data_IF_813455995512
#
_entry.id   IF_813455995512
#
_cell.length_a   1.000
_cell.length_b   1.000
_cell.length_c   1.000
_cell.angle_alpha   90.00
_cell.angle_beta   90.00
_cell.angle_gamma   90.00
#
_symmetry.space_group_name_H-M   'P 1'
#
loop_
_entity.id
_entity.type
_entity.pdbx_description
1 polymer ?
#
# COMPACT_ATOMS: atom_id res chain seq x y z
N UNK A 1 -39.29 14.75 -3.41
CA UNK A 1 -40.53 14.03 -2.58
C UNK A 1 -40.43 13.74 -1.61
N UNK A 2 -41.09 14.78 -0.49
CA UNK A 2 -40.92 14.47 0.75
C UNK A 2 -42.11 14.54 1.00
N UNK A 3 -43.15 13.54 1.69
CA UNK A 3 -44.64 13.95 1.97
C UNK A 3 -44.61 12.81 3.36
N UNK A 4 -45.19 13.50 4.72
CA UNK A 4 -45.68 13.08 5.39
C UNK A 4 -45.15 11.96 6.86
N UNK A 5 -44.56 12.71 7.64
CA UNK A 5 -44.82 11.62 9.06
C UNK A 5 -45.40 13.05 10.10
N UNK A 6 -46.43 13.18 10.03
CA UNK A 6 -47.41 13.69 11.16
C UNK A 6 -47.96 12.75 11.92
N UNK A 7 -47.57 12.12 13.13
CA UNK A 7 -48.35 11.40 13.49
C UNK A 7 -48.30 12.22 15.19
N UNK A 8 -49.73 12.78 15.70
CA UNK A 8 -50.00 12.29 16.40
C UNK A 8 -49.66 12.16 17.82
N UNK A 9 -49.29 12.65 18.63
CA UNK A 9 -49.23 12.88 20.38
C UNK A 9 -50.59 12.56 20.14
N UNK A 10 -51.33 11.66 21.12
CA UNK A 10 -52.73 11.42 21.54
C UNK A 10 -52.92 11.42 23.06
N UNK A 11 -53.28 11.79 23.48
CA UNK A 11 -53.40 12.38 24.84
C UNK A 11 -53.79 11.37 26.16
N UNK A 12 -53.11 11.80 26.99
CA UNK A 12 -52.55 10.60 28.42
C UNK A 12 -53.86 11.01 28.78
N UNK A 13 -54.88 10.57 28.77
CA UNK A 13 -55.77 10.47 29.94
C UNK A 13 -55.88 9.97 30.99
N UNK A 14 -56.08 11.42 31.88
CA UNK A 14 -55.64 10.64 33.39
C UNK A 14 -57.00 10.87 34.04
N UNK A 15 -57.86 9.43 33.99
CA UNK A 15 -58.97 9.03 34.74
C UNK A 15 -58.94 9.68 36.19
N UNK A 16 -59.28 10.44 37.18
CA UNK A 16 -59.54 10.85 38.03
C UNK A 16 -61.12 10.26 38.49
N UNK A 17 -61.62 9.30 39.20
CA UNK A 17 -62.67 8.80 39.63
C UNK A 17 -63.06 9.21 41.30
N UNK A 18 -64.27 9.94 41.45
CA UNK A 18 -64.77 10.43 42.42
C UNK A 18 -65.54 8.81 43.22
N UNK A 19 -65.77 8.63 44.23
CA UNK A 19 -65.79 7.85 45.21
C UNK A 19 -67.26 8.01 45.50
N UNK A 20 -68.26 7.46 44.78
CA UNK A 20 -69.47 6.55 45.58
C UNK A 20 -69.88 5.54 46.10
N UNK A 21 -70.21 5.13 47.18
CA UNK A 21 -70.43 3.89 47.80
C UNK A 21 -71.45 2.93 46.99
N UNK A 22 -71.19 1.49 46.43
CA UNK A 22 -71.81 0.86 46.54
C UNK A 22 -70.36 -0.63 46.47
N UNK A 23 -70.37 -1.01 47.30
CA UNK A 23 -68.45 -2.03 47.34
C UNK A 23 -68.82 -3.40 47.26
N UNK A 24 -69.95 -4.02 46.83
CA UNK A 24 -69.73 -5.32 46.43
C UNK A 24 -70.41 -6.04 45.22
N UNK A 25 -70.75 -4.94 44.21
CA UNK A 25 -70.99 -5.29 42.84
C UNK A 25 -69.96 -4.76 42.18
N UNK A 26 -69.53 -3.30 42.12
CA UNK A 26 -68.57 -2.44 41.28
C UNK A 26 -67.34 -3.25 41.58
N UNK A 27 -66.98 -4.38 42.75
CA UNK A 27 -65.77 -4.85 43.15
C UNK A 27 -65.67 -6.25 41.81
N UNK A 28 -66.44 -6.43 41.48
CA UNK A 28 -66.59 -7.91 40.84
C UNK A 28 -67.02 -7.63 39.76
N UNK A 29 -67.65 -6.64 39.08
CA UNK A 29 -66.74 -6.06 37.32
C UNK A 29 -65.50 -5.52 37.12
N UNK A 30 -65.17 -4.93 38.14
CA UNK A 30 -63.39 -4.78 37.84
C UNK A 30 -62.78 -6.26 37.71
N UNK A 31 -62.91 -7.03 38.39
CA UNK A 31 -61.97 -7.97 38.36
C UNK A 31 -61.84 -8.32 37.11
N UNK A 32 -63.31 -8.95 36.42
CA UNK A 32 -63.29 -9.91 35.31
C UNK A 32 -62.93 -9.23 34.26
N UNK A 33 -62.91 -7.84 34.13
CA UNK A 33 -62.31 -6.71 32.98
C UNK A 33 -61.13 -6.75 33.18
N UNK A 34 -60.18 -6.74 34.02
CA UNK A 34 -58.96 -7.03 34.36
C UNK A 34 -58.02 -7.80 33.97
N UNK A 35 -58.58 -8.99 34.44
CA UNK A 35 -58.49 -10.24 34.14
C UNK A 35 -58.43 -10.59 32.77
N UNK A 36 -59.67 -10.43 31.53
CA UNK A 36 -59.97 -10.22 30.41
C UNK A 36 -59.04 -9.58 29.63
N UNK A 37 -58.57 -7.96 29.96
CA UNK A 37 -57.42 -7.37 29.50
C UNK A 37 -56.14 -8.00 29.62
N UNK A 38 -55.75 -8.59 30.76
CA UNK A 38 -54.56 -9.76 30.72
C UNK A 38 -54.63 -10.26 29.68
N UNK A 39 -55.65 -11.17 29.75
CA UNK A 39 -55.98 -12.48 28.46
C UNK A 39 -55.85 -12.81 27.22
N UNK A 40 -56.47 -10.97 26.76
CA UNK A 40 -56.62 -10.68 25.45
C UNK A 40 -55.80 -9.95 24.44
N UNK A 41 -54.37 -9.59 25.61
CA UNK A 41 -53.38 -9.25 25.21
C UNK A 41 -52.47 -9.48 25.46
N UNK A 42 -52.34 -10.81 26.25
CA UNK A 42 -50.56 -11.35 26.21
C UNK A 42 -50.18 -12.18 25.43
N UNK A 43 -50.45 -12.75 24.92
CA UNK A 43 -50.39 -13.69 23.56
C UNK A 43 -49.85 -12.39 22.09
N UNK A 44 -50.39 -11.13 22.04
CA UNK A 44 -50.35 -10.32 21.49
C UNK A 44 -48.91 -9.80 20.87
N UNK A 45 -49.27 -8.39 20.22
CA UNK A 45 -48.02 -7.07 19.87
C UNK A 45 -47.29 -6.88 21.13
N UNK A 46 -46.15 -6.18 20.79
CA UNK A 46 -45.67 -5.57 21.43
C UNK A 46 -46.21 -4.31 22.43
N UNK A 47 -47.05 -3.42 21.90
CA UNK A 47 -48.33 -2.69 22.46
C UNK A 47 -49.06 -3.51 23.36
N UNK A 48 -49.67 -4.88 22.62
CA UNK A 48 -50.86 -5.71 23.56
C UNK A 48 -49.91 -6.04 24.64
N UNK A 49 -48.75 -6.74 24.82
CA UNK A 49 -47.96 -7.07 25.93
C UNK A 49 -47.87 -6.09 26.81
N UNK A 50 -47.78 -4.71 26.93
CA UNK A 50 -47.53 -3.93 27.66
C UNK A 50 -49.07 -3.87 28.32
N UNK A 51 -50.09 -3.57 27.58
CA UNK A 51 -51.65 -3.63 28.15
C UNK A 51 -51.37 -4.72 29.03
N UNK A 52 -51.42 -6.08 28.61
CA UNK A 52 -51.42 -7.13 29.76
C UNK A 52 -50.40 -7.38 30.58
N UNK A 53 -49.67 -6.96 30.48
CA UNK A 53 -48.27 -6.44 31.79
C UNK A 53 -49.03 -5.73 32.84
N UNK A 54 -49.74 -4.44 31.83
CA UNK A 54 -50.33 -3.28 33.06
C UNK A 54 -51.61 -3.73 33.69
N UNK A 55 -52.43 -4.68 33.03
CA UNK A 55 -53.54 -4.99 33.53
C UNK A 55 -53.51 -6.23 34.20
N UNK A 56 -52.53 -7.31 34.16
CA UNK A 56 -51.74 -7.85 35.56
C UNK A 56 -51.34 -7.64 36.58
N UNK A 57 -50.62 -6.85 36.60
CA UNK A 57 -50.12 -6.21 37.73
C UNK A 57 -51.17 -5.57 38.99
N UNK A 58 -52.56 -4.48 38.05
CA UNK A 58 -53.13 -4.23 38.67
C UNK A 58 -53.98 -5.09 39.62
N UNK A 59 -54.62 -6.10 38.55
CA UNK A 59 -55.09 -7.74 39.32
C UNK A 59 -54.18 -7.76 40.45
N UNK A 60 -53.05 -8.01 40.17
CA UNK A 60 -52.41 -8.51 41.65
C UNK A 60 -52.23 -7.22 42.76
N UNK A 61 -52.34 -6.22 42.16
CA UNK A 61 -52.18 -5.00 43.38
C UNK A 61 -53.76 -5.35 44.04
N UNK A 62 -54.77 -5.34 43.58
CA UNK A 62 -55.93 -4.79 43.67
C UNK A 62 -56.60 -6.26 44.77
N UNK A 63 -56.33 -7.77 44.01
CA UNK A 63 -56.44 -9.05 44.76
C UNK A 63 -55.79 -10.11 44.92
N UNK A 64 -54.38 -9.91 44.70
CA UNK A 64 -53.42 -10.21 45.28
C UNK A 64 -53.39 -11.25 46.73
N UNK A 65 -54.13 -10.93 47.56
CA UNK A 65 -54.78 -11.28 49.11
C UNK A 65 -56.19 -11.92 48.88
N UNK A 66 -56.76 -12.02 47.64
CA UNK A 66 -57.79 -12.45 47.91
C UNK A 66 -58.44 -14.30 47.91
N UNK A 67 -58.34 -14.74 48.84
CA UNK A 67 -58.79 -16.58 48.95
C UNK A 67 -58.99 -17.24 47.48
N UNK A 68 -60.25 -16.30 47.14
CA UNK A 68 -61.04 -16.90 45.91
C UNK A 68 -60.48 -17.01 44.33
N UNK A 69 -59.35 -16.01 44.62
CA UNK A 69 -58.87 -15.69 43.34
C UNK A 69 -56.96 -16.22 43.10
N UNK A 70 -57.01 -16.75 44.29
CA UNK A 70 -55.64 -17.57 44.64
C UNK A 70 -55.18 -18.29 43.31
N UNK A 71 -55.82 -18.80 42.48
CA UNK A 71 -55.22 -19.79 40.92
C UNK A 71 -55.11 -18.23 40.03
N UNK A 72 -56.04 -17.35 39.58
CA UNK A 72 -55.41 -16.42 38.53
C UNK A 72 -54.03 -15.49 39.14
N UNK A 73 -54.30 -15.36 40.52
CA UNK A 73 -53.38 -14.40 41.22
C UNK A 73 -51.63 -14.99 41.06
N UNK A 74 -52.06 -16.82 41.43
CA UNK A 74 -50.31 -17.50 41.22
C UNK A 74 -50.22 -16.93 39.59
N UNK A 75 -51.45 -17.60 38.66
CA UNK A 75 -51.17 -17.73 37.41
C UNK A 75 -50.16 -15.95 36.93
N UNK A 76 -50.82 -14.79 37.32
CA UNK A 76 -50.17 -13.49 37.15
C UNK A 76 -48.86 -13.62 37.55
N UNK A 77 -48.61 -14.07 38.91
CA UNK A 77 -47.51 -13.71 39.43
C UNK A 77 -46.47 -14.35 38.55
N UNK A 78 -46.57 -15.57 37.86
CA UNK A 78 -45.77 -16.06 37.16
C UNK A 78 -46.01 -15.34 35.96
N UNK A 79 -46.62 -15.12 35.12
CA UNK A 79 -46.74 -14.97 33.69
C UNK A 79 -46.57 -13.48 33.63
N UNK A 80 -46.99 -12.18 34.39
CA UNK A 80 -46.67 -11.33 34.39
C UNK A 80 -45.08 -10.68 34.13
N UNK A 81 -44.24 -11.26 35.07
CA UNK A 81 -42.96 -11.13 35.22
C UNK A 81 -42.18 -11.39 33.61
N UNK A 82 -42.88 -13.16 33.25
CA UNK A 82 -42.03 -13.46 31.79
C UNK A 82 -42.56 -12.66 30.95
N UNK A 83 -43.64 -12.35 30.62
CA UNK A 83 -43.86 -11.55 29.56
C UNK A 83 -43.19 -10.21 29.23
N UNK A 84 -42.90 -9.65 30.81
CA UNK A 84 -42.29 -8.18 31.03
C UNK A 84 -41.00 -8.00 30.49
N UNK A 85 -40.11 -9.36 30.99
CA UNK A 85 -39.41 -9.87 30.28
C UNK A 85 -38.47 -9.69 29.05
N UNK A 86 -40.01 -10.49 28.08
CA UNK A 86 -39.50 -10.52 26.85
C UNK A 86 -40.15 -8.64 25.91
N UNK A 87 -41.00 -8.50 26.67
CA UNK A 87 -40.89 -7.16 26.35
C UNK A 87 -39.70 -6.33 26.02
N UNK A 88 -39.01 -6.82 27.12
CA UNK A 88 -37.63 -5.63 27.18
C UNK A 88 -36.85 -6.00 26.09
N UNK A 89 -36.53 -7.75 25.80
CA UNK A 89 -35.68 -8.33 25.57
C UNK A 89 -36.07 -7.75 23.59
N UNK A 90 -37.62 -7.58 23.48
CA UNK A 90 -37.77 -7.08 22.01
C UNK A 90 -37.90 -5.73 21.70
N UNK A 91 -37.71 -4.57 23.02
CA UNK A 91 -37.67 -3.46 22.74
C UNK A 91 -35.81 -3.24 22.48
N UNK A 92 -34.68 -4.07 22.85
CA UNK A 92 -33.77 -4.16 23.02
C UNK A 92 -33.48 -4.44 21.40
N UNK A 93 -33.96 -5.63 20.60
CA UNK A 93 -33.94 -5.83 19.80
C UNK A 93 -34.34 -5.11 18.91
N UNK A 94 -35.29 -4.21 18.84
CA UNK A 94 -35.86 -2.95 18.24
C UNK A 94 -34.78 -1.89 17.88
N UNK A 95 -34.21 -1.68 19.28
CA UNK A 95 -32.92 -0.57 19.09
C UNK A 95 -32.42 -0.95 18.60
N UNK A 96 -31.82 -2.38 18.76
CA UNK A 96 -30.12 -2.51 17.93
C UNK A 96 -30.61 -2.66 16.10
N UNK A 97 -31.78 -3.10 16.08
CA UNK A 97 -32.16 -3.41 14.44
C UNK A 97 -31.90 -1.45 13.77
N UNK A 98 -32.76 -0.52 15.14
CA UNK A 98 -32.61 0.84 14.37
C UNK A 98 -31.44 1.78 14.18
N UNK A 99 -30.51 1.29 15.47
CA UNK A 99 -29.02 1.71 15.28
C UNK A 99 -28.61 1.09 14.01
N UNK A 100 -28.54 -0.35 13.60
CA UNK A 100 -28.05 -1.10 12.78
C UNK A 100 -28.17 -0.18 11.28
N UNK A 101 -29.41 0.09 11.47
CA UNK A 101 -30.09 0.85 10.26
C UNK A 101 -29.72 2.27 9.84
N UNK A 102 -29.79 3.02 10.89
CA UNK A 102 -29.08 4.61 10.93
C UNK A 102 -27.46 4.15 10.53
N UNK A 103 -26.66 3.35 10.94
CA UNK A 103 -25.24 3.21 10.96
C UNK A 103 -25.17 2.44 9.14
N UNK A 104 -26.10 1.84 8.63
CA UNK A 104 -25.83 1.29 7.19
C UNK A 104 -26.16 2.77 6.70
N UNK A 105 -27.25 3.48 6.88
CA UNK A 105 -27.50 4.46 6.01
C UNK A 105 -25.91 5.93 6.35
N UNK A 106 -25.66 5.67 7.40
CA UNK A 106 -24.42 7.03 7.41
C UNK A 106 -23.75 6.00 6.40
N UNK A 107 -22.70 4.92 6.54
CA UNK A 107 -21.97 4.28 5.53
C UNK A 107 -22.29 4.29 4.38
N UNK A 108 -23.14 4.18 3.56
CA UNK A 108 -24.19 4.45 2.38
C UNK A 108 -24.24 5.90 1.74
N UNK A 109 -23.70 7.19 2.99
CA UNK A 109 -23.95 8.64 2.75
C UNK A 109 -22.38 8.55 2.30
N UNK A 110 -21.35 8.18 2.97
CA UNK A 110 -19.76 8.31 3.19
C UNK A 110 -19.57 7.41 1.64
N UNK A 111 -19.65 6.40 0.89
CA UNK A 111 -19.70 5.97 0.08
C UNK A 111 -20.24 6.86 -1.37
N UNK A 112 -21.78 7.43 -1.45
CA UNK A 112 -21.96 7.76 -2.14
C UNK A 112 -21.46 9.30 -2.27
N UNK A 113 -20.90 9.83 -1.14
CA UNK A 113 -19.91 11.21 -1.14
C UNK A 113 -18.56 10.97 -1.74
N UNK A 114 -18.06 9.56 -1.35
CA UNK A 114 -16.73 9.10 -1.93
C UNK A 114 -16.80 9.05 -3.28
N UNK A 115 -18.02 8.81 -3.87
CA UNK A 115 -18.22 8.60 -5.41
C UNK A 115 -18.48 9.36 -6.37
N UNK A 116 -19.31 10.58 -5.66
CA UNK A 116 -19.68 11.95 -6.16
C UNK A 116 -18.14 12.49 -6.37
N UNK A 117 -17.47 12.36 -5.79
CA UNK A 117 -16.11 13.30 -5.56
C UNK A 117 -15.12 12.57 -6.42
N UNK A 118 -14.99 11.13 -6.51
CA UNK A 118 -14.18 10.52 -7.76
C UNK A 118 -14.53 11.25 -8.83
N UNK A 119 -15.83 11.11 -9.10
CA UNK A 119 -16.72 11.71 -10.23
C UNK A 119 -16.38 12.73 -10.84
N UNK A 120 -16.73 13.70 -9.85
CA UNK A 120 -16.12 14.76 -9.99
C UNK A 120 -14.98 15.66 -10.25
N UNK A 121 -14.01 14.64 -9.87
CA UNK A 121 -12.59 14.79 -9.61
C UNK A 121 -12.33 15.75 -8.50
N UNK A 122 -13.21 16.13 -7.36
CA UNK A 122 -12.79 17.13 -6.48
C UNK A 122 -12.24 16.06 -5.74
N UNK A 123 -10.69 16.04 -5.77
CA UNK A 123 -9.64 15.23 -5.02
C UNK A 123 -9.02 15.56 -3.62
N UNK A 124 -9.97 16.54 -2.62
CA UNK A 124 -9.68 16.77 -1.41
C UNK A 124 -11.10 16.58 -0.95
N UNK A 125 -12.41 16.42 -1.36
CA UNK A 125 -13.60 15.85 -0.52
C UNK A 125 -13.26 14.27 -0.95
N UNK A 126 -12.87 13.84 -1.93
CA UNK A 126 -12.58 12.75 -2.00
C UNK A 126 -11.79 11.75 -1.02
N UNK A 127 -11.07 12.66 -0.61
CA UNK A 127 -9.68 12.35 0.84
C UNK A 127 -9.76 12.16 1.67
N UNK A 128 -11.24 13.35 1.85
CA UNK A 128 -12.19 13.75 3.43
C UNK A 128 -13.06 12.74 3.45
N UNK A 129 -13.74 12.02 2.28
CA UNK A 129 -14.83 10.67 2.38
C UNK A 129 -14.21 10.11 2.86
N UNK A 130 -13.08 9.43 2.33
CA UNK A 130 -12.41 8.04 1.70
C UNK A 130 -11.69 8.09 3.51
N UNK A 131 -11.08 9.12 4.00
CA UNK A 131 -10.68 9.01 5.65
C UNK A 131 -11.90 8.76 6.68
N UNK A 132 -12.79 9.06 6.49
CA UNK A 132 -14.08 8.74 7.18
C UNK A 132 -14.55 7.67 7.00
N UNK A 133 -14.37 6.93 5.58
CA UNK A 133 -15.11 5.84 5.41
C UNK A 133 -13.96 4.51 6.10
N UNK A 134 -12.66 5.20 5.61
CA UNK A 134 -11.38 3.97 6.51
C UNK A 134 -11.36 4.20 8.16
N UNK A 135 -11.70 5.06 8.95
CA UNK A 135 -12.17 5.55 10.09
C UNK A 135 -13.23 4.39 10.78
N UNK A 136 -14.87 4.73 9.83
CA UNK A 136 -15.51 3.51 10.22
C UNK A 136 -15.57 2.64 9.83
N UNK A 137 -14.74 1.85 8.74
CA UNK A 137 -14.81 0.46 8.56
C UNK A 137 -13.16 0.35 7.83
N UNK A 138 -12.22 -0.02 9.04
CA UNK A 138 -10.99 -0.16 8.91
C UNK A 138 -10.36 -1.30 8.04
N UNK A 139 -11.13 -2.05 7.66
CA UNK A 139 -11.19 -3.26 7.28
C UNK A 139 -11.18 -3.33 5.65
N UNK A 140 -11.88 -2.21 5.22
CA UNK A 140 -12.08 -2.05 4.00
C UNK A 140 -11.19 -1.03 3.40
N UNK A 141 -9.81 -1.72 3.01
CA UNK A 141 -8.87 -1.10 3.14
C UNK A 141 -8.54 -0.70 1.44
N UNK A 142 -9.23 -1.29 0.71
CA UNK A 142 -9.62 -0.97 -0.97
C UNK A 142 -9.75 0.60 -1.18
N UNK A 143 -10.17 1.35 -0.11
CA UNK A 143 -10.34 2.68 -0.13
C UNK A 143 -8.99 3.48 -0.25
N UNK A 144 -7.99 3.05 0.60
CA UNK A 144 -6.71 3.37 0.72
C UNK A 144 -5.80 3.08 -0.33
N UNK A 145 -5.87 2.12 -1.15
CA UNK A 145 -5.32 1.91 -2.18
C UNK A 145 -5.69 2.63 -3.52
N UNK A 146 -7.45 2.60 -3.76
CA UNK A 146 -7.96 4.30 -5.02
C UNK A 146 -7.40 5.27 -4.22
N UNK A 147 -7.30 5.62 -2.84
CA UNK A 147 -6.63 7.44 -2.54
C UNK A 147 -5.05 7.22 -2.71
N UNK A 148 -4.24 5.95 -3.11
CA UNK A 148 -3.56 6.29 -3.35
C UNK A 148 -3.31 6.68 -4.27
N UNK A 149 -3.67 6.08 -5.38
CA UNK A 149 -3.76 5.80 -7.09
C UNK A 149 -3.97 7.59 -7.36
N UNK A 150 -5.57 8.08 -7.32
CA UNK A 150 -5.94 9.23 -7.76
C UNK A 150 -4.68 10.09 -6.58
N UNK A 151 -4.40 10.01 -5.42
CA UNK A 151 -2.99 11.30 -5.33
C UNK A 151 -1.92 11.42 -5.90
N UNK A 152 -1.49 9.94 -6.67
CA UNK A 152 -0.37 9.54 -7.67
C UNK A 152 -0.69 10.99 -8.65
N UNK A 153 -1.66 10.30 -9.14
CA UNK A 153 -2.11 10.79 -10.15
C UNK A 153 -2.10 12.34 -10.35
N UNK A 154 -2.47 13.21 -9.21
CA UNK A 154 -2.44 14.58 -8.98
C UNK A 154 -1.02 15.14 -8.35
N UNK A 155 -0.09 14.09 -8.10
CA UNK A 155 1.60 14.08 -7.78
C UNK A 155 2.28 14.13 -9.55
N UNK A 156 1.88 13.28 -10.21
CA UNK A 156 2.13 13.21 -11.47
C UNK A 156 1.52 14.56 -12.73
N UNK A 157 0.10 14.86 -12.44
CA UNK A 157 0.01 16.16 -12.94
C UNK A 157 0.61 17.64 -11.93
N UNK A 158 1.79 17.33 -11.13
CA UNK A 158 2.47 18.58 -10.50
C UNK A 158 1.36 19.25 -9.34
N UNK A 159 0.22 18.63 -9.20
CA UNK A 159 -0.39 19.05 -7.73
C UNK A 159 0.07 17.93 -6.69
N UNK A 160 1.07 19.40 -5.54
CA UNK A 160 1.71 18.42 -4.32
C UNK A 160 0.76 18.76 -2.71
N UNK A 161 -0.63 18.98 -3.11
CA UNK A 161 -1.38 19.46 -2.39
C UNK A 161 -2.18 18.25 -1.36
N UNK A 162 -1.90 16.84 -1.87
CA UNK A 162 -2.02 15.59 -1.87
C UNK A 162 -1.18 14.92 -0.86
N UNK A 163 0.31 15.00 -1.44
CA UNK A 163 1.16 13.58 -1.26
C UNK A 163 1.41 13.56 0.00
N UNK A 164 1.38 13.97 1.16
CA UNK A 164 1.82 13.04 2.59
C UNK A 164 0.80 12.83 2.73
N UNK A 165 -1.06 12.66 2.14
CA UNK A 165 -2.03 11.95 2.70
C UNK A 165 -1.79 10.86 1.67
N UNK A 166 -1.59 11.03 0.36
CA UNK A 166 -1.18 9.86 -0.75
C UNK A 166 -0.37 8.97 -0.19
N UNK A 167 1.20 9.32 0.44
CA UNK A 167 1.95 8.40 0.93
C UNK A 167 1.55 7.63 2.24
N UNK A 168 0.35 8.42 3.00
CA UNK A 168 -0.18 7.98 4.20
C UNK A 168 -1.18 6.49 4.09
N UNK A 169 -2.05 6.71 3.32
CA UNK A 169 -2.60 5.93 2.26
C UNK A 169 -2.11 5.03 1.77
N UNK A 170 -1.23 4.73 0.84
CA UNK A 170 -0.37 3.96 0.26
C UNK A 170 0.69 2.50 1.49
N UNK A 171 0.91 3.70 2.43
CA UNK A 171 1.46 3.05 3.62
C UNK A 171 0.63 2.10 4.59
N UNK A 172 -0.64 2.15 5.22
CA UNK A 172 -1.58 2.19 5.15
C UNK A 172 -2.50 0.67 4.49
N UNK A 173 -2.52 1.13 2.83
CA UNK A 173 -2.50 -0.41 1.89
C UNK A 173 -1.26 -1.46 1.85
N UNK A 174 -0.31 -0.85 2.02
CA UNK A 174 1.04 -1.86 2.56
C UNK A 174 1.27 -2.55 3.63
N UNK A 175 0.62 -2.07 4.63
CA UNK A 175 0.49 -2.86 5.95
C UNK A 175 -0.65 -3.72 6.25
N UNK A 176 -1.74 -3.19 5.37
CA UNK A 176 -2.78 -4.06 5.24
C UNK A 176 -2.38 -5.72 4.35
N UNK A 177 -2.18 -5.20 3.16
CA UNK A 177 -1.81 -6.43 2.30
C UNK A 177 -0.78 -7.35 3.39
N UNK A 178 0.73 -6.67 3.50
CA UNK A 178 1.38 -7.39 4.45
C UNK A 178 0.72 -8.59 5.33
N UNK A 179 0.12 -8.10 5.90
CA UNK A 179 -0.78 -8.38 7.06
C UNK A 179 -1.86 -9.61 6.87
N UNK A 180 -1.73 -9.98 5.41
CA UNK A 180 -2.63 -10.72 5.22
C UNK A 180 -4.06 -11.01 5.47
N UNK A 181 -4.77 -9.21 5.49
CA UNK A 181 -5.96 -9.38 5.43
C UNK A 181 -6.22 -9.16 3.51
N UNK A 182 -7.77 -10.09 3.53
CA UNK A 182 -7.97 -9.45 2.50
C UNK A 182 -8.51 -8.45 2.01
N UNK A 183 -8.61 -8.20 0.65
CA UNK A 183 -9.17 -6.92 0.36
C UNK A 183 -10.83 -7.49 0.30
N UNK A 184 -11.44 -6.19 0.26
CA UNK A 184 -13.37 -6.43 -0.13
C UNK A 184 -13.09 -6.41 -1.30
N UNK A 185 -12.77 -6.02 -2.41
CA UNK A 185 -12.88 -5.89 -3.66
C UNK A 185 -11.72 -6.85 -4.66
N UNK A 186 -12.65 -7.70 -4.84
CA UNK A 186 -11.82 -8.79 -5.94
C UNK A 186 -10.84 -8.73 -6.91
N UNK A 187 -10.67 -6.80 -7.45
CA UNK A 187 -9.95 -6.44 -8.23
C UNK A 187 -8.59 -6.00 -7.31
N UNK A 188 -8.60 -5.28 -5.49
CA UNK A 188 -7.95 -4.89 -4.99
C UNK A 188 -8.45 -3.28 -4.92
N UNK A 189 -8.84 -2.81 -4.81
CA UNK A 189 -9.50 -0.83 -5.24
C UNK A 189 -10.93 -0.57 -6.05
N UNK A 190 -10.99 -1.83 -6.17
CA UNK A 190 -12.71 -2.06 -6.53
C UNK A 190 -12.94 -1.48 -7.96
N UNK A 191 -14.02 -0.75 -8.62
CA UNK A 191 -14.10 -0.57 -10.00
C UNK A 191 -13.48 1.03 -10.33
N UNK A 192 -12.86 1.54 -9.45
CA UNK A 192 -12.13 3.19 -9.30
C UNK A 192 -10.66 2.54 -10.30
N UNK A 193 -10.04 1.89 -9.28
CA UNK A 193 -8.85 1.00 -9.89
C UNK A 193 -8.49 0.04 -9.97
N UNK A 194 -8.88 -1.12 -10.49
CA UNK A 194 -8.67 -2.50 -11.11
C UNK A 194 -7.43 -2.57 -11.01
N UNK A 195 -6.57 -3.70 -9.69
CA UNK A 195 -5.10 -3.99 -9.57
C UNK A 195 -5.23 -5.69 -10.45
N UNK A 196 -6.64 -6.41 -10.62
CA UNK A 196 -6.36 -7.86 -11.47
C UNK A 196 -6.22 -7.05 -12.85
N UNK A 197 -4.82 -7.16 -13.14
CA UNK A 197 -4.74 -7.02 -14.70
C UNK A 197 -4.72 -8.22 -15.72
N UNK A 198 -4.86 -8.30 -17.17
CA UNK A 198 -4.57 -9.66 -17.45
C UNK A 198 -2.88 -10.16 -17.47
N UNK A 199 -1.69 -9.06 -17.62
CA UNK A 199 -0.63 -9.20 -17.17
C UNK A 199 -0.27 -9.41 -15.71
N UNK A 200 -1.41 -9.06 -14.74
CA UNK A 200 -0.90 -9.07 -13.39
C UNK A 200 -2.24 -9.71 -12.43
N UNK A 201 -1.88 -10.62 -12.64
CA UNK A 201 -3.95 -11.38 -11.95
C UNK A 201 -4.08 -11.30 -10.39
N UNK A 202 -3.05 -11.48 -9.86
CA UNK A 202 -2.57 -11.32 -8.25
C UNK A 202 -2.81 -10.05 -7.79
N UNK A 203 -3.87 -9.45 -7.61
CA UNK A 203 -3.78 -8.07 -7.49
C UNK A 203 -3.57 -7.60 -6.01
N UNK A 204 -2.81 -8.35 -5.17
CA UNK A 204 -2.00 -8.42 -4.01
C UNK A 204 -0.65 -7.74 -4.22
N UNK A 205 -0.14 -8.69 -5.23
CA UNK A 205 1.09 -8.85 -5.49
C UNK A 205 1.28 -7.32 -6.37
N UNK A 206 0.29 -7.26 -7.18
CA UNK A 206 0.40 -6.12 -8.59
C UNK A 206 0.26 -4.53 -7.25
N UNK A 207 -0.83 -4.68 -6.44
CA UNK A 207 -0.78 -3.56 -5.61
C UNK A 207 -0.07 -3.73 -4.73
N UNK A 208 0.83 -4.06 -3.89
CA UNK A 208 2.30 -4.02 -3.41
C UNK A 208 3.08 -3.43 -4.02
N UNK A 209 3.14 -4.13 -5.50
CA UNK A 209 4.02 -2.71 -6.46
C UNK A 209 4.18 -1.40 -6.46
N UNK A 210 2.87 -1.13 -6.56
CA UNK A 210 2.55 -0.22 -6.89
C UNK A 210 2.28 1.02 -6.16
N UNK A 211 1.55 0.57 -4.69
CA UNK A 211 1.83 1.46 -4.00
C UNK A 211 3.23 1.46 -3.28
N UNK A 212 4.12 0.45 -3.06
CA UNK A 212 5.38 1.01 -3.07
C UNK A 212 6.18 1.91 -4.17
N UNK A 213 5.64 2.12 -5.18
CA UNK A 213 6.03 2.80 -6.10
C UNK A 213 5.36 4.14 -5.98
N UNK A 214 4.38 4.59 -5.82
CA UNK A 214 4.26 5.74 -5.96
C UNK A 214 4.34 6.63 -4.46
N UNK A 215 5.55 5.88 -3.39
CA UNK A 215 5.84 6.26 -1.97
C UNK A 215 6.88 6.88 -2.65
N UNK A 216 7.83 5.72 -3.88
CA UNK A 216 8.74 5.82 -3.93
C UNK A 216 9.04 7.49 -4.75
N UNK A 217 8.33 7.66 -5.91
CA UNK A 217 7.87 8.16 -7.20
C UNK A 217 7.58 9.75 -6.64
N UNK A 218 6.65 9.97 -5.61
CA UNK A 218 6.29 11.21 -4.82
C UNK A 218 7.70 11.67 -4.22
N UNK A 219 8.61 10.88 -2.95
CA UNK A 219 9.41 11.04 -2.22
C UNK A 219 10.56 11.50 -3.12
N UNK A 220 10.92 11.06 -4.58
CA UNK A 220 11.85 11.16 -4.78
C UNK A 220 11.73 12.70 -6.06
N UNK A 221 10.42 12.53 -6.70
CA UNK A 221 10.41 13.69 -8.27
C UNK A 221 9.80 14.94 -6.96
N UNK A 222 8.84 14.64 -6.14
CA UNK A 222 8.49 15.84 -5.63
C UNK A 222 8.85 16.29 -4.32
N UNK A 223 9.37 15.33 -3.14
CA UNK A 223 9.65 16.09 -2.33
C UNK A 223 11.44 15.80 -2.22
N UNK A 224 12.33 15.78 -3.27
CA UNK A 224 13.57 15.24 -3.45
C UNK A 224 14.44 14.63 -1.76
N UNK A 225 13.59 13.57 -1.41
CA UNK A 225 13.52 12.97 -0.11
C UNK A 225 14.44 11.59 -0.99
N UNK A 226 15.37 11.61 -2.02
CA UNK A 226 15.99 10.54 -2.25
C UNK A 226 15.81 9.14 -1.62
N UNK A 227 17.25 9.43 -0.54
CA UNK A 227 17.10 8.54 -0.16
C UNK A 227 16.57 7.81 1.05
N UNK A 228 15.23 8.38 1.51
CA UNK A 228 14.19 7.76 2.12
C UNK A 228 13.07 7.10 0.61
N UNK A 229 13.41 7.24 -0.28
CA UNK A 229 12.39 7.17 -1.37
C UNK A 229 13.24 5.55 -1.94
N UNK A 230 14.23 5.50 -2.22
CA UNK A 230 14.66 4.43 -3.21
C UNK A 230 14.48 2.82 -2.34
N UNK A 231 14.25 2.78 -1.08
CA UNK A 231 14.14 1.46 -0.41
C UNK A 231 13.03 1.20 -1.21
N UNK A 232 11.48 2.36 -1.44
CA UNK A 232 10.40 2.10 -1.91
C UNK A 232 10.26 1.28 -3.26
N UNK A 233 11.42 2.16 -4.09
CA UNK A 233 11.53 1.91 -5.45
C UNK A 233 12.06 0.32 -5.60
N UNK A 234 13.26 0.33 -4.79
CA UNK A 234 13.51 -1.13 -4.78
C UNK A 234 12.40 -2.53 -4.09
N UNK A 235 11.54 -2.24 -3.09
CA UNK A 235 10.49 -3.01 -2.54
C UNK A 235 9.76 -2.78 -3.97
N UNK A 236 9.26 -2.26 -4.37
CA UNK A 236 8.65 -2.24 -5.90
C UNK A 236 8.73 -3.03 -6.73
N UNK A 237 10.01 -3.53 -7.04
CA UNK A 237 11.37 -4.88 -8.24
C UNK A 237 10.66 -5.65 -7.39
N UNK A 238 10.48 -6.39 -6.25
CA UNK A 238 9.62 -7.36 -5.64
C UNK A 238 8.75 -7.78 -6.16
N UNK A 239 7.64 -7.58 -6.20
CA UNK A 239 6.62 -7.51 -6.63
C UNK A 239 6.12 -7.79 -7.65
N UNK A 240 5.25 -9.43 -8.43
CA UNK A 240 5.02 -9.25 -9.74
C UNK A 240 3.56 -8.14 -10.06
N UNK A 241 4.23 -6.86 -10.45
CA UNK A 241 3.67 -6.13 -11.13
C UNK A 241 4.14 -4.85 -12.15
N UNK A 242 3.13 -4.40 -12.56
CA UNK A 242 3.23 -3.22 -13.82
C UNK A 242 4.61 -2.30 -13.09
N UNK A 243 4.12 -1.80 -11.91
CA UNK A 243 5.13 -0.69 -11.40
C UNK A 243 6.97 -1.81 -11.62
N UNK A 244 6.79 -2.89 -11.08
CA UNK A 244 8.42 -3.31 -11.16
C UNK A 244 8.90 -3.30 -12.59
N UNK A 245 7.81 -3.30 -13.66
CA UNK A 245 8.40 -3.28 -15.48
C UNK A 245 8.56 -1.71 -15.50
N UNK A 246 8.21 -0.59 -14.66
CA UNK A 246 8.77 0.59 -15.49
C UNK A 246 10.05 0.94 -15.38
N UNK A 247 10.68 1.43 -16.56
CA UNK A 247 11.88 1.74 -16.42
C UNK A 247 12.93 2.97 -15.47
N UNK A 248 11.36 3.54 -15.63
CA UNK A 248 12.21 4.49 -14.41
C UNK A 248 12.35 4.36 -12.88
N UNK A 249 11.57 3.25 -12.48
CA UNK A 249 12.11 2.65 -10.83
C UNK A 249 13.51 2.49 -11.39
N UNK A 250 14.40 1.75 -11.92
CA UNK A 250 15.32 1.40 -11.97
C UNK A 250 16.40 2.52 -12.40
N UNK A 251 16.24 3.60 -13.23
CA UNK A 251 16.77 4.73 -13.43
C UNK A 251 16.91 5.61 -12.43
N UNK A 252 15.82 5.93 -11.32
CA UNK A 252 15.46 6.68 -10.23
C UNK A 252 16.78 5.54 -9.17
N UNK A 253 16.96 4.46 -9.00
CA UNK A 253 17.82 3.36 -8.15
C UNK A 253 18.90 4.05 -8.82
N UNK A 254 19.44 3.69 -9.97
CA UNK A 254 20.83 4.24 -10.88
C UNK A 254 21.02 5.82 -10.44
N UNK A 255 20.40 6.15 -10.54
CA UNK A 255 20.62 8.32 -10.73
C UNK A 255 20.91 7.98 -9.25
N UNK A 256 20.59 7.51 -8.19
CA UNK A 256 20.73 7.55 -6.65
C UNK A 256 22.29 6.95 -6.38
N UNK A 257 22.38 6.15 -6.62
CA UNK A 257 24.15 5.16 -6.95
C UNK A 257 24.92 6.07 -7.31
N UNK A 258 25.03 6.92 -8.60
CA UNK A 258 25.32 8.27 -9.47
C UNK A 258 25.96 9.37 -8.28
N UNK A 259 24.57 9.96 -7.77
CA UNK A 259 24.94 11.05 -7.06
C UNK A 259 25.93 10.63 -5.60
N UNK A 260 25.39 9.52 -5.16
CA UNK A 260 26.28 8.62 -4.00
C UNK A 260 28.00 8.45 -4.37
N UNK A 261 28.25 8.34 -5.51
CA UNK A 261 29.73 8.09 -5.92
C UNK A 261 30.08 8.94 -6.48
N UNK A 262 28.77 10.41 -6.63
CA UNK A 262 29.52 11.84 -6.77
C UNK A 262 30.36 12.52 -5.81
N UNK A 263 29.15 12.25 -4.60
CA UNK A 263 29.68 12.75 -3.13
C UNK A 263 31.09 12.27 -2.66
N UNK A 264 31.38 11.01 -3.06
CA UNK A 264 32.85 10.71 -2.76
C UNK A 264 33.40 11.21 -3.52
N UNK A 265 33.50 11.46 -4.97
CA UNK A 265 34.38 12.44 -5.46
C UNK A 265 34.07 13.82 -5.22
N UNK A 266 33.40 14.30 -4.75
CA UNK A 266 33.97 15.62 -3.91
C UNK A 266 34.72 15.93 -2.48
N UNK A 267 35.03 14.12 -2.09
CA UNK A 267 35.63 14.29 -0.95
C UNK A 267 37.05 13.64 -1.20
N UNK A 268 37.07 12.79 -2.58
CA UNK A 268 38.21 12.57 -3.10
C UNK A 268 39.06 13.81 -3.80
N UNK A 269 38.36 14.75 -4.36
CA UNK A 269 39.32 15.71 -5.55
C UNK A 269 39.81 16.97 -3.67
N UNK A 270 38.96 16.73 -2.99
CA UNK A 270 39.99 17.60 -1.27
C UNK A 270 41.11 16.92 -1.13
N UNK A 271 40.94 15.61 -0.95
CA UNK A 271 42.01 14.83 -0.48
C UNK A 271 43.24 14.81 -1.86
N UNK A 272 43.05 14.91 -3.04
CA UNK A 272 44.03 15.09 -4.00
C UNK A 272 44.31 16.60 -4.25
N UNK A 273 43.91 17.70 -3.88
CA UNK A 273 44.31 18.78 -3.63
C UNK A 273 45.26 19.06 -2.70
N UNK A 274 45.11 18.15 -1.37
CA UNK A 274 45.76 18.32 -0.15
C UNK A 274 47.20 17.33 -0.40
N UNK A 275 46.93 16.47 -1.01
CA UNK A 275 48.07 15.30 -2.14
C UNK A 275 49.00 16.38 -3.13
N UNK A 276 48.38 17.41 -3.63
CA UNK A 276 48.97 18.38 -4.82
C UNK A 276 49.73 19.24 -4.39
N UNK A 277 49.58 19.60 -3.08
CA UNK A 277 49.92 20.63 -2.36
C UNK A 277 51.21 20.18 -1.71
N UNK A 278 51.06 19.02 -0.94
CA UNK A 278 52.39 18.50 -0.45
C UNK A 278 53.26 18.15 -1.33
N UNK A 279 53.39 17.68 -2.47
CA UNK A 279 54.03 17.58 -3.67
C UNK A 279 54.77 19.07 -3.70
N UNK A 280 54.06 20.20 -3.62
CA UNK A 280 55.29 21.38 -3.81
C UNK A 280 56.17 22.19 -3.05
N UNK A 281 55.52 21.47 -1.49
CA UNK A 281 56.50 22.16 -0.70
C UNK A 281 58.24 21.79 -0.76
N UNK A 282 58.96 22.79 -0.32
CA UNK A 282 60.35 22.45 -0.38
C UNK A 282 61.30 20.91 0.19
N UNK A 283 60.30 20.53 1.06
CA UNK A 283 60.57 19.39 1.68
C UNK A 283 59.21 18.39 1.72
N UNK A 284 59.15 17.93 0.68
CA UNK A 284 57.59 16.87 0.60
C UNK A 284 57.78 15.97 1.36
N UNK A 285 56.84 15.67 2.52
CA UNK A 285 56.67 14.35 3.19
C UNK A 285 56.16 13.37 2.37
N UNK A 286 57.16 12.48 2.27
CA UNK A 286 56.96 11.49 1.42
C UNK A 286 56.19 10.19 1.82
N UNK A 287 55.79 10.01 3.52
CA UNK A 287 54.85 8.98 4.30
C UNK A 287 53.35 9.92 4.29
N UNK A 288 53.49 10.98 4.25
CA UNK A 288 52.11 11.54 3.91
C UNK A 288 51.48 11.57 2.60
N UNK A 289 52.31 11.84 1.46
CA UNK A 289 51.84 11.52 0.18
C UNK A 289 51.59 10.38 0.04
N UNK A 290 52.28 9.30 0.74
CA UNK A 290 51.85 7.70 0.78
C UNK A 290 50.48 7.26 1.37
N UNK A 291 49.81 7.92 2.01
CA UNK A 291 49.09 7.84 3.15
C UNK A 291 47.88 8.31 2.22
N UNK A 292 48.19 9.83 1.50
CA UNK A 292 46.85 10.55 0.86
C UNK A 292 46.52 9.63 -0.38
N UNK A 293 47.49 9.01 -1.35
CA UNK A 293 47.79 7.96 -2.46
C UNK A 293 46.79 7.05 -2.15
N UNK A 294 46.78 6.17 -0.74
CA UNK A 294 46.02 5.14 -0.49
C UNK A 294 45.12 5.64 -0.05
N UNK A 295 44.89 6.86 0.16
CA UNK A 295 43.18 6.86 0.68
C UNK A 295 42.32 7.77 -0.71
N UNK A 296 43.49 7.84 -1.42
CA UNK A 296 42.67 8.70 -3.03
C UNK A 296 42.07 7.02 -3.52
N UNK A 297 43.09 5.97 -3.17
CA UNK A 297 42.81 4.87 -4.10
C UNK A 297 41.77 3.95 -3.67
N UNK A 298 41.48 4.21 -2.22
CA UNK A 298 40.21 3.21 -1.59
C UNK A 298 38.91 4.47 -2.28
N UNK A 299 38.98 5.62 -2.40
CA UNK A 299 38.02 6.13 -2.34
C UNK A 299 37.49 6.04 -3.95
N UNK A 300 38.54 5.41 -5.11
CA UNK A 300 38.16 5.22 -6.01
C UNK A 300 37.50 4.08 -6.27
N UNK A 301 38.18 3.02 -5.23
CA UNK A 301 37.59 1.50 -5.20
C UNK A 301 36.29 1.83 -4.66
N UNK A 302 35.67 2.71 -3.83
CA UNK A 302 34.21 2.65 -3.66
C UNK A 302 33.38 3.30 -4.16
N UNK A 303 33.71 4.35 -4.98
CA UNK A 303 32.99 5.42 -6.04
C UNK A 303 32.91 4.00 -7.38
N UNK A 304 33.85 2.97 -7.83
CA UNK A 304 33.62 1.90 -8.38
C UNK A 304 32.75 0.58 -7.92
N UNK A 305 32.66 0.56 -6.99
CA UNK A 305 31.63 0.17 -6.38
C UNK A 305 30.15 0.56 -6.59
N UNK A 306 29.86 1.70 -6.48
CA UNK A 306 28.71 2.85 -6.80
C UNK A 306 28.60 2.52 -8.09
N UNK A 307 29.42 2.50 -8.53
CA UNK A 307 29.08 2.26 -10.57
C UNK A 307 29.03 1.30 -10.83
N UNK A 308 28.80 0.49 -10.15
CA UNK A 308 28.65 -0.72 -11.03
C UNK A 308 27.34 -1.21 -10.40
N UNK A 309 26.69 -0.53 -9.20
CA UNK A 309 25.53 -0.90 -8.37
C UNK A 309 24.53 0.15 -9.27
N UNK A 310 25.08 1.24 -10.10
CA UNK A 310 24.65 2.01 -11.07
C UNK A 310 24.37 1.26 -12.23
N UNK A 311 25.10 0.54 -12.77
CA UNK A 311 25.11 -0.33 -14.06
C UNK A 311 24.31 -1.15 -13.94
N UNK A 312 24.34 -1.72 -12.95
CA UNK A 312 23.16 -3.17 -12.96
C UNK A 312 21.86 -2.02 -12.80
N UNK A 313 21.12 -1.55 -12.27
CA UNK A 313 20.15 -0.38 -12.65
C UNK A 313 19.59 0.10 -13.51
N UNK A 314 20.35 0.88 -14.42
CA UNK A 314 20.47 1.16 -15.40
C UNK A 314 20.70 0.46 -16.63
N UNK A 315 21.37 -0.70 -16.62
CA UNK A 315 20.96 -1.73 -17.63
C UNK A 315 19.51 -2.59 -17.29
N UNK A 316 18.88 -2.50 -16.31
CA UNK A 316 17.62 -3.02 -15.86
C UNK A 316 16.82 -1.99 -16.58
N UNK A 317 16.89 -0.72 -16.43
CA UNK A 317 15.98 0.05 -17.01
C UNK A 317 15.77 0.12 -18.34
N UNK A 318 17.22 0.19 -19.25
CA UNK A 318 17.59 -0.24 -20.64
C UNK A 318 17.11 -1.45 -21.14
N UNK A 319 16.60 -2.11 -20.50
CA UNK A 319 15.93 -3.78 -21.01
C UNK A 319 14.73 -3.45 -20.77
N UNK A 320 14.18 -2.91 -20.26
CA UNK A 320 13.08 -2.52 -20.33
C UNK A 320 11.95 -1.76 -21.22
N UNK A 321 12.93 -0.83 -21.71
CA UNK A 321 12.80 0.58 -22.80
C UNK A 321 12.35 -0.42 -24.18
N UNK A 322 10.99 0.03 -24.49
CA UNK A 322 10.89 -0.54 -25.61
C UNK A 322 11.69 -0.20 -26.83
N UNK A 323 11.41 -1.12 -27.95
CA UNK A 323 12.60 -1.39 -29.21
C UNK A 323 12.13 -0.17 -29.61
N UNK A 324 11.18 0.43 -29.46
CA UNK A 324 11.09 1.77 -30.61
C UNK A 324 11.33 2.83 -29.50
N UNK A 325 11.30 2.92 -28.28
CA UNK A 325 12.24 3.87 -27.37
C UNK A 325 13.13 3.82 -27.47
N UNK A 326 14.08 2.79 -27.35
CA UNK A 326 15.57 2.45 -27.61
C UNK A 326 16.10 3.85 -28.32
N UNK A 327 15.97 4.56 -29.52
CA UNK A 327 16.33 5.21 -30.69
C UNK A 327 15.66 6.06 -29.98
N UNK A 328 14.37 7.17 -29.29
CA UNK A 328 14.60 8.34 -28.76
C UNK A 328 14.91 8.48 -27.32
N UNK A 329 15.06 10.29 -27.15
CA UNK A 329 15.76 10.86 -25.99
C UNK A 329 16.00 9.87 -24.84
N UNK A 330 14.53 9.33 -24.12
CA UNK A 330 14.84 8.50 -22.98
C UNK A 330 15.48 7.44 -23.24
N UNK A 331 15.26 6.77 -24.15
CA UNK A 331 16.22 5.20 -23.97
C UNK A 331 17.86 5.71 -24.54
N UNK A 332 18.18 6.53 -25.49
CA UNK A 332 19.25 7.27 -26.07
C UNK A 332 20.42 7.70 -24.22
N UNK A 333 19.29 8.60 -23.23
CA UNK A 333 19.82 9.20 -22.41
C UNK A 333 20.42 8.05 -21.12
N UNK A 334 19.62 7.10 -21.34
CA UNK A 334 19.83 5.89 -20.26
C UNK A 334 21.05 4.82 -20.58
N UNK A 335 21.34 4.90 -22.26
CA UNK A 335 22.20 3.99 -22.57
C UNK A 335 23.90 5.07 -22.67
N UNK A 336 23.55 6.50 -22.84
CA UNK A 336 24.55 7.12 -22.94
C UNK A 336 25.23 7.50 -21.35
N UNK A 337 24.12 7.52 -20.54
CA UNK A 337 24.55 6.84 -18.72
C UNK A 337 25.28 5.63 -18.44
N UNK A 338 25.26 4.89 -19.11
CA UNK A 338 25.94 3.23 -19.06
C UNK A 338 26.90 3.42 -19.99
N UNK A 339 27.12 3.70 -20.95
CA UNK A 339 28.31 4.10 -21.48
C UNK A 339 29.13 4.94 -20.53
N UNK A 340 29.24 6.21 -19.92
CA UNK A 340 29.89 7.02 -19.32
C UNK A 340 30.09 6.40 -17.75
N UNK A 341 29.38 5.37 -17.42
CA UNK A 341 29.66 4.65 -16.34
C UNK A 341 30.53 3.48 -16.37
N UNK A 342 30.52 3.03 -17.93
CA UNK A 342 31.49 1.47 -17.87
C UNK A 342 32.94 2.12 -17.99
N UNK A 343 32.66 3.96 -19.29
CA UNK A 343 34.56 4.27 -18.75
C UNK A 343 34.83 4.83 -17.68
N UNK A 344 34.25 5.22 -16.56
CA UNK A 344 34.23 5.19 -15.52
C UNK A 344 34.79 4.02 -14.83
N UNK A 345 34.01 3.11 -14.73
CA UNK A 345 34.27 1.39 -13.88
C UNK A 345 35.14 0.69 -14.47
N UNK A 346 36.05 0.66 -15.30
CA UNK A 346 36.81 0.02 -16.44
C UNK A 346 38.02 0.60 -16.76
N UNK A 347 38.98 0.32 -16.56
CA UNK A 347 40.14 0.84 -17.29
C UNK A 347 40.18 0.20 -18.78
N UNK A 348 40.28 -0.71 -19.15
CA UNK A 348 40.27 -1.90 -19.75
C UNK A 348 39.19 -1.12 -21.16
N UNK A 349 39.94 -0.32 -22.50
CA UNK A 349 39.14 -0.50 -23.72
C UNK A 349 38.00 -1.33 -24.10
N UNK A 350 38.30 -2.70 -24.26
CA UNK A 350 37.27 -3.27 -24.62
C UNK A 350 36.36 -3.92 -24.16
N UNK A 351 35.91 -3.03 -22.73
CA UNK A 351 35.04 -3.50 -21.69
C UNK A 351 34.22 -2.34 -21.80
N UNK A 352 34.88 -1.15 -22.42
CA UNK A 352 33.62 0.15 -22.61
C UNK A 352 32.77 0.28 -24.03
N UNK A 353 33.04 -0.89 -24.74
CA UNK A 353 32.20 -0.76 -25.68
C UNK A 353 30.68 -1.26 -25.56
N UNK A 354 29.79 -1.05 -26.45
CA UNK A 354 28.32 -1.23 -26.97
C UNK A 354 28.01 -2.30 -26.58
N UNK A 355 28.93 -3.10 -27.48
CA UNK A 355 29.03 -4.73 -27.50
C UNK A 355 28.93 -5.30 -25.83
N UNK A 356 29.92 -4.86 -25.32
CA UNK A 356 29.72 -5.37 -23.23
C UNK A 356 28.87 -4.89 -23.02
N UNK A 357 28.38 -4.11 -22.75
CA UNK A 357 27.11 -3.07 -22.44
C UNK A 357 25.62 -3.51 -22.87
N UNK A 358 25.93 -4.03 -24.18
CA UNK A 358 24.46 -4.66 -24.76
C UNK A 358 24.24 -6.26 -23.97
N UNK A 359 25.59 -7.14 -23.85
CA UNK A 359 25.52 -8.47 -23.27
C UNK A 359 25.43 -8.11 -21.96
N UNK A 360 25.73 -7.20 -21.24
CA UNK A 360 25.14 -6.99 -19.78
C UNK A 360 24.15 -6.84 -19.22
N UNK A 361 23.29 -5.71 -20.44
CA UNK A 361 21.56 -5.68 -20.17
C UNK A 361 21.04 -6.87 -20.62
N UNK A 362 21.19 -7.30 -21.71
CA UNK A 362 20.93 -9.04 -21.78
C UNK A 362 21.03 -9.93 -20.76
N UNK A 363 22.14 -10.02 -20.52
CA UNK A 363 21.86 -11.11 -19.14
C UNK A 363 21.67 -10.26 -17.35
N UNK A 364 20.95 -9.22 -17.90
CA UNK A 364 20.59 -8.36 -15.91
C UNK A 364 19.08 -8.72 -16.05
N UNK A 365 18.40 -9.65 -16.85
CA UNK A 365 17.38 -9.99 -16.26
C UNK A 365 17.12 -11.22 -15.45
N UNK A 366 18.15 -11.86 -15.43
CA UNK A 366 18.53 -13.20 -14.31
C UNK A 366 19.19 -13.04 -12.69
N UNK A 367 19.78 -11.92 -12.62
CA UNK A 367 19.99 -11.39 -11.54
C UNK A 367 18.88 -11.11 -10.49
N UNK A 368 18.78 -10.91 -9.47
CA UNK A 368 18.36 -10.28 -8.40
C UNK A 368 19.05 -9.06 -8.17
N UNK A 369 17.89 -7.50 -8.29
CA UNK A 369 18.82 -6.35 -8.26
C UNK A 369 19.37 -6.27 -7.17
N UNK A 370 20.28 -5.61 -6.50
CA UNK A 370 21.01 -5.31 -5.53
C UNK A 370 19.96 -4.54 -4.15
N UNK A 371 19.95 -4.74 -3.11
CA UNK A 371 19.53 -4.10 -2.22
C UNK A 371 20.07 -2.71 -2.21
N UNK A 372 19.47 -1.77 -1.78
CA UNK A 372 19.99 -0.50 -1.81
C UNK A 372 20.33 -0.20 -0.22
N UNK A 373 20.12 -0.71 0.44
CA UNK A 373 20.29 -0.65 2.05
C UNK A 373 21.45 -1.72 1.99
N UNK A 374 21.85 -2.79 1.20
CA UNK A 374 23.06 -3.54 1.17
C UNK A 374 24.71 -2.64 1.14
N UNK A 375 25.48 -3.09 2.01
CA UNK A 375 26.79 -1.84 1.78
C UNK A 375 27.14 -2.32 0.49
N UNK A 376 27.94 -1.28 0.06
CA UNK A 376 28.28 -1.12 -1.78
C UNK A 376 29.88 -1.21 -1.39
N UNK A 377 30.22 -2.74 -1.34
CA UNK A 377 31.70 -2.94 -2.23
C UNK A 377 32.57 -2.51 -2.67
N UNK A 378 33.75 -2.26 -2.52
CA UNK A 378 35.19 -1.39 -2.94
C UNK A 378 35.04 -2.67 -4.13
N UNK A 379 35.84 -1.92 -4.98
CA UNK A 379 35.79 -2.59 -6.16
C UNK A 379 37.20 -1.94 -6.58
N UNK A 380 38.52 -2.97 -6.88
CA UNK A 380 39.77 -2.84 -7.08
C UNK A 380 39.97 -3.75 -8.71
N UNK A 381 40.19 -3.22 -9.56
CA UNK A 381 40.72 -4.09 -10.84
C UNK A 381 42.06 -4.19 -10.29
N UNK A 382 42.70 -5.82 -10.83
CA UNK A 382 43.58 -6.60 -11.00
C UNK A 382 44.55 -5.54 -11.71
N UNK A 383 45.62 -5.16 -11.85
CA UNK A 383 46.55 -4.64 -12.72
C UNK A 383 47.05 -6.30 -12.89
N UNK A 384 47.10 -5.81 -14.59
CA UNK A 384 47.52 -7.12 -14.83
C UNK A 384 49.01 -7.87 -14.10
N UNK A 385 49.53 -8.76 -14.24
CA UNK A 385 51.20 -8.98 -13.64
C UNK A 385 51.57 -8.76 -14.94
N UNK A 386 52.41 -7.74 -14.53
CA UNK A 386 53.81 -7.89 -16.03
C UNK A 386 54.27 -9.48 -16.38
N UNK A 387 53.82 -9.58 -17.33
CA UNK A 387 54.88 -10.63 -18.22
C UNK A 387 56.01 -10.31 -18.03
N UNK A 388 57.02 -10.92 -17.01
CA UNK A 388 58.88 -10.68 -17.11
C UNK A 388 58.51 -11.87 -18.10
N UNK A 389 59.33 -10.82 -19.22
CA UNK A 389 60.37 -11.87 -20.18
C UNK A 389 60.61 -12.92 -21.13
N UNK A 390 59.06 -13.17 -22.33
CA UNK A 390 59.13 -14.26 -23.14
C UNK A 390 60.27 -13.25 -24.49
N UNK A 391 61.82 -13.99 -24.13
CA UNK A 391 62.89 -13.84 -25.13
C UNK A 391 62.23 -14.27 -26.26
N UNK A 392 62.31 -13.47 -27.52
CA UNK A 392 62.16 -13.73 -29.26
C UNK A 392 63.24 -15.13 -29.23
N UNK A 393 62.25 -15.89 -30.27
CA UNK A 393 62.78 -17.39 -30.50
C UNK A 393 64.39 -17.28 -31.84
N UNK A 394 65.02 -17.17 -32.06
CA UNK A 394 66.14 -17.32 -33.08
C UNK A 394 65.54 -17.60 -34.49
N UNK A 395 65.64 -16.86 -35.27
CA UNK A 395 65.47 -17.00 -36.43
C UNK A 395 65.81 -18.70 -37.01
N UNK A 396 65.34 -19.27 -37.50
CA UNK A 396 65.17 -20.68 -37.79
C UNK A 396 64.90 -21.08 -39.24
N UNK A 397 65.91 -20.77 -40.60
CA UNK A 397 65.82 -21.25 -41.24
C UNK A 397 64.37 -21.92 -41.81
N UNK A 398 64.06 -21.78 -43.07
CA UNK A 398 63.13 -22.33 -44.04
C UNK A 398 64.49 -23.38 -44.82
N UNK A 399 63.68 -24.21 -44.62
CA UNK A 399 63.58 -25.72 -45.69
C UNK A 399 62.46 -26.33 -46.21
N UNK A 400 62.46 -26.46 -48.01
CA UNK A 400 61.22 -26.24 -48.55
C UNK A 400 61.34 -28.12 -49.16
N UNK A 401 59.95 -28.24 -48.46
CA UNK A 401 60.09 -30.17 -49.16
C UNK A 401 58.47 -30.28 -49.41
N UNK A 402 57.67 -29.97 -50.41
CA UNK A 402 56.67 -30.87 -51.08
C UNK A 402 56.11 -32.21 -50.78
N UNK A 403 54.79 -31.54 -51.01
CA UNK A 403 54.19 -32.58 -51.50
C UNK A 403 52.36 -32.57 -51.70
N UNK A 404 51.70 -33.31 -52.17
CA UNK A 404 50.36 -33.08 -52.91
C UNK A 404 49.60 -34.13 -53.07
N UNK A 405 48.34 -34.33 -52.30
CA UNK A 405 47.63 -34.80 -53.06
C UNK A 405 45.82 -34.70 -52.42
N UNK A 406 44.89 -34.41 -53.25
CA UNK A 406 43.98 -34.95 -54.00
C UNK A 406 43.09 -35.85 -53.79
N UNK A 407 41.81 -35.63 -53.20
CA UNK A 407 41.00 -36.24 -54.28
C UNK A 407 39.04 -35.41 -53.99
N UNK A 408 38.53 -34.70 -54.30
CA UNK A 408 37.47 -34.85 -55.35
C UNK A 408 35.95 -35.51 -54.44
N UNK A 409 35.68 -34.77 -54.28
CA UNK A 409 33.76 -34.63 -54.96
C UNK A 409 33.05 -35.23 -54.42
N UNK A 410 31.69 -34.85 -53.97
CA UNK A 410 30.16 -34.91 -54.82
C UNK A 410 29.03 -35.14 -54.31
N UNK A 411 28.19 -34.25 -54.66
CA UNK A 411 26.74 -34.61 -55.07
C UNK A 411 25.75 -33.74 -54.05
N UNK A 412 24.84 -32.61 -54.19
CA UNK A 412 23.78 -32.19 -55.39
C UNK A 412 23.92 -31.03 -55.70
#
# INVERSE_FOLDING_TARGET
>A
MKTFFRVSMLGLLLFAFVAVSNQTVVAQEGKAELYAKFTDNYDGDLAQRKIAVAAGKEFIRLYGNSADDKEIVDYLKSAVPAIEEGIKEEEEAIREQKKAEEDAKRRAALFKRFDGAFNAKNWTEMFSAGDAILKDQPDFYDVAIVLATAGFDEAANKNDSLNNETIRFAKLAIQNLKSGKKPKSPTCGGNYYPYNTDGYKDCVSNSLGWMNYYIGWIKFYRQQQKDEAVPYFFEATKHNSGAGQLPVVYQAVGSWYVAKASEITAKRNKVLADRNAETKVEEPDEAKIDMLDAEIDKMIAIERGYAERAIDAYSRAYSLVSSADRAKDYGKGIFTTLQQLYKFRYEKPEMQTDTKINMNVSMIKTKAMPDPASTVEPVVEKKPEAKDGETAPAAGSTDSGASRSRTVSNNN
#
